data_IF_563109386628
#
_entry.id   IF_563109386628
#
_cell.length_a   1.000
_cell.length_b   1.000
_cell.length_c   1.000
_cell.angle_alpha   90.00
_cell.angle_beta   90.00
_cell.angle_gamma   90.00
#
_symmetry.space_group_name_H-M   'P 1'
#
loop_
_entity.id
_entity.type
_entity.pdbx_description
1 polymer ?
#
# COMPACT_ATOMS: atom_id res chain seq x y z
N UNK A 1 2.39 13.04 3.18
CA UNK A 1 3.03 13.08 2.00
C UNK A 1 3.39 11.73 1.51
N UNK A 2 3.08 11.36 0.35
CA UNK A 2 3.97 9.93 0.20
C UNK A 2 4.27 10.26 -1.51
N UNK A 3 5.75 9.77 -1.19
CA UNK A 3 6.69 10.05 -2.66
C UNK A 3 7.03 8.21 -2.73
N UNK A 4 7.08 8.03 -3.99
CA UNK A 4 7.48 6.79 -4.46
C UNK A 4 8.03 6.57 -5.82
N UNK A 5 9.30 5.63 -6.37
CA UNK A 5 9.91 5.89 -6.91
C UNK A 5 10.31 4.31 -7.86
N UNK A 6 8.69 3.86 -8.46
CA UNK A 6 9.04 2.51 -8.99
C UNK A 6 10.02 2.02 -9.64
N UNK A 7 11.05 3.15 -10.54
CA UNK A 7 12.10 2.69 -10.91
C UNK A 7 13.76 1.92 -10.33
N UNK A 8 12.85 2.07 -9.16
CA UNK A 8 14.70 1.41 -8.30
C UNK A 8 13.69 1.20 -6.49
N UNK A 9 12.60 0.85 -6.83
CA UNK A 9 11.63 0.08 -5.68
C UNK A 9 11.38 1.13 -3.69
N UNK A 10 11.80 2.05 -4.33
CA UNK A 10 11.99 3.32 -3.46
C UNK A 10 10.58 3.81 -2.57
N UNK A 11 10.14 3.78 -1.49
CA UNK A 11 8.78 4.47 -0.97
C UNK A 11 9.36 5.46 0.46
N UNK A 12 8.70 6.69 0.39
CA UNK A 12 9.08 7.11 1.53
C UNK A 12 7.40 8.34 1.82
N UNK A 13 7.14 7.91 3.45
CA UNK A 13 6.03 8.20 3.82
C UNK A 13 6.39 9.54 4.69
N UNK A 14 5.82 10.67 4.73
CA UNK A 14 6.14 11.87 5.65
C UNK A 14 4.80 12.24 6.68
N UNK A 15 4.54 11.99 7.63
CA UNK A 15 3.34 12.83 8.58
C UNK A 15 3.78 14.48 8.69
N UNK A 16 2.67 15.24 7.76
CA UNK A 16 2.90 16.39 8.08
C UNK A 16 1.79 17.24 9.17
N UNK A 17 0.94 16.37 9.86
CA UNK A 17 -0.15 16.24 10.63
C UNK A 17 -0.99 14.96 11.19
N UNK A 18 -1.07 14.92 12.19
CA UNK A 18 -1.52 15.85 12.84
C UNK A 18 -0.05 16.14 13.77
N UNK A 19 -0.33 17.13 15.08
CA UNK A 19 1.31 18.21 15.18
C UNK A 19 2.27 17.23 16.40
N UNK A 20 1.75 16.12 16.28
CA UNK A 20 1.99 15.16 17.34
C UNK A 20 3.13 13.95 16.21
N UNK A 21 2.31 13.91 15.57
CA UNK A 21 2.62 12.72 14.46
C UNK A 21 3.82 13.41 13.31
N UNK A 22 3.51 15.32 12.74
CA UNK A 22 3.89 15.71 12.18
C UNK A 22 6.14 15.52 12.24
N UNK A 23 6.42 15.28 11.09
CA UNK A 23 7.91 15.12 11.13
C UNK A 23 8.45 13.62 11.31
N UNK A 24 7.76 13.07 11.59
CA UNK A 24 7.81 11.59 11.71
C UNK A 24 7.71 10.88 10.41
N UNK A 25 8.26 9.79 9.69
CA UNK A 25 8.78 9.56 8.14
C UNK A 25 8.45 8.04 8.59
N UNK A 26 8.34 7.36 7.65
CA UNK A 26 9.06 5.96 6.63
C UNK A 26 9.69 5.77 5.52
N UNK A 27 10.86 5.03 5.73
CA UNK A 27 11.84 5.44 4.60
C UNK A 27 11.87 3.89 4.20
N UNK A 28 11.88 3.26 2.54
CA UNK A 28 12.23 1.97 2.10
C UNK A 28 13.57 2.46 1.85
N UNK A 29 14.42 1.61 2.11
CA UNK A 29 15.62 1.04 1.82
C UNK A 29 15.87 -0.15 1.51
N UNK A 30 16.65 -0.76 0.30
CA UNK A 30 16.26 -2.17 0.13
C UNK A 30 15.30 -2.99 0.37
N UNK A 31 15.34 -3.86 0.92
CA UNK A 31 14.02 -4.28 1.35
C UNK A 31 13.67 -3.85 2.85
N UNK A 32 14.05 -3.01 3.25
CA UNK A 32 14.08 -2.46 4.75
C UNK A 32 13.07 -1.38 5.21
N UNK A 33 12.21 -1.40 5.82
CA UNK A 33 11.58 -0.16 6.57
C UNK A 33 11.86 0.41 6.85
N UNK A 34 12.11 1.68 7.20
CA UNK A 34 12.58 2.42 8.46
C UNK A 34 12.29 3.70 9.07
N UNK A 35 11.65 3.58 10.18
CA UNK A 35 10.60 4.89 11.04
C UNK A 35 11.58 5.34 11.24
N UNK A 36 11.07 7.02 11.03
CA UNK A 36 11.69 7.93 12.28
C UNK A 36 11.26 8.69 12.85
N UNK A 37 11.32 8.95 13.86
CA UNK A 37 11.28 10.10 15.08
C UNK A 37 11.96 11.10 15.31
N UNK A 38 11.27 12.33 14.89
CA UNK A 38 12.00 13.45 15.08
C UNK A 38 12.60 13.66 16.58
N UNK A 39 11.51 13.45 17.70
CA UNK A 39 11.73 13.69 18.52
C UNK A 39 12.46 13.17 19.57
N UNK A 40 13.33 11.77 19.30
CA UNK A 40 14.22 11.21 19.53
C UNK A 40 15.66 11.01 18.60
N UNK A 41 14.93 11.62 17.70
CA UNK A 41 16.50 11.92 16.37
C UNK A 41 16.67 9.79 15.74
N UNK A 42 15.84 8.94 16.30
CA UNK A 42 16.05 7.56 16.11
C UNK A 42 15.61 7.19 14.40
N UNK A 43 16.07 5.73 14.04
CA UNK A 43 15.77 5.26 13.37
C UNK A 43 15.62 3.89 13.74
N UNK A 44 14.10 3.48 13.07
CA UNK A 44 13.92 1.99 14.16
C UNK A 44 13.68 1.38 12.64
N UNK A 45 14.07 0.10 12.55
CA UNK A 45 14.15 -1.18 11.65
C UNK A 45 12.32 -1.53 11.69
N UNK A 46 11.68 -1.28 10.41
CA UNK A 46 10.20 -1.96 10.87
C UNK A 46 10.09 -3.17 9.89
N UNK A 47 9.18 -4.06 10.04
CA UNK A 47 8.58 -5.13 8.87
C UNK A 47 7.75 -4.64 8.18
N UNK A 48 7.29 -5.74 6.80
CA UNK A 48 6.31 -5.67 6.49
C UNK A 48 4.70 -5.67 7.17
N UNK A 49 5.00 -6.04 8.05
CA UNK A 49 3.37 -6.09 9.09
C UNK A 49 3.47 -5.06 9.57
N UNK A 50 4.13 -3.74 9.67
CA UNK A 50 4.15 -2.86 10.84
C UNK A 50 3.02 -1.62 10.23
N UNK A 51 2.20 -1.65 11.15
CA UNK A 51 1.26 -0.63 10.96
C UNK A 51 1.62 0.23 10.63
N UNK A 52 1.25 1.43 9.99
CA UNK A 52 1.83 2.88 9.50
C UNK A 52 0.98 3.51 10.37
N UNK A 53 1.79 4.74 11.15
CA UNK A 53 1.02 5.68 12.04
C UNK A 53 0.05 5.13 13.21
N UNK A 54 0.31 4.14 13.33
CA UNK A 54 -0.70 3.10 14.27
C UNK A 54 -2.04 2.67 13.10
N UNK A 55 -2.35 2.85 12.09
CA UNK A 55 -3.50 2.56 11.52
C UNK A 55 -3.77 1.20 11.01
N UNK A 56 -4.58 0.66 10.28
CA UNK A 56 -4.62 -0.67 9.40
C UNK A 56 -4.09 -0.71 8.25
N UNK A 57 -3.31 0.40 8.55
CA UNK A 57 -2.54 0.60 6.47
C UNK A 57 -1.07 -0.12 6.79
N UNK A 58 -0.29 -0.55 5.73
CA UNK A 58 0.87 -1.41 5.48
C UNK A 58 1.25 -0.46 4.49
N UNK A 59 2.93 -0.38 4.13
CA UNK A 59 3.78 -0.26 3.34
C UNK A 59 3.35 -0.60 1.90
N UNK A 60 2.55 -2.09 1.93
CA UNK A 60 1.99 -2.31 0.62
C UNK A 60 0.64 -1.16 0.03
N UNK A 61 0.22 -0.96 0.90
CA UNK A 61 -0.98 0.01 0.46
C UNK A 61 -0.65 1.03 -0.07
N UNK A 62 0.52 1.80 0.00
CA UNK A 62 1.05 2.99 -0.71
C UNK A 62 1.85 2.98 -1.25
N UNK A 63 2.35 1.25 -1.87
CA UNK A 63 3.66 1.11 -2.47
C UNK A 63 3.12 0.48 -4.19
N UNK A 64 3.84 0.55 -5.19
CA UNK A 64 3.66 -0.61 -6.45
C UNK A 64 2.86 -1.98 -6.36
N UNK A 65 1.59 -1.86 -6.66
CA UNK A 65 1.53 -3.54 -6.61
C UNK A 65 2.19 -4.07 -7.53
N UNK A 66 2.90 -5.22 -6.45
CA UNK A 66 3.77 -6.25 -7.17
C UNK A 66 3.22 -8.04 -7.42
N UNK A 67 1.65 -8.14 -7.26
CA UNK A 67 1.19 -9.18 -6.92
C UNK A 67 2.05 -10.13 -7.83
N UNK A 68 1.84 -9.65 -9.47
CA UNK A 68 2.04 -11.08 -10.38
C UNK A 68 3.58 -11.30 -10.06
N UNK A 69 4.17 -11.06 -9.42
CA UNK A 69 5.75 -10.95 -8.75
C UNK A 69 5.46 -11.68 -7.75
N UNK A 70 4.98 -11.56 -7.14
CA UNK A 70 5.11 -11.68 -5.36
C UNK A 70 4.31 -13.15 -4.90
N UNK A 71 3.14 -13.44 -5.86
CA UNK A 71 1.89 -14.46 -5.50
C UNK A 71 2.11 -15.50 -6.81
N UNK A 72 1.63 -16.49 -6.12
CA UNK A 72 0.57 -17.65 -7.47
C UNK A 72 -0.60 -16.99 -7.23
N UNK A 73 -1.17 -17.16 -8.75
CA UNK A 73 -2.15 -16.50 -8.92
C UNK A 73 -3.60 -17.76 -9.37
N UNK A 74 -4.41 -17.91 -8.62
CA UNK A 74 -5.33 -18.90 -8.90
C UNK A 74 -6.76 -18.36 -9.25
N UNK A 75 -7.29 -18.53 -10.46
CA UNK A 75 -8.75 -18.45 -10.82
C UNK A 75 -9.61 -18.96 -9.95
N UNK A 76 -10.75 -18.23 -9.30
CA UNK A 76 -11.58 -18.60 -8.11
C UNK A 76 -12.81 -18.38 -8.69
N UNK A 77 -13.40 -18.19 -10.21
CA UNK A 77 -14.77 -17.81 -10.76
C UNK A 77 -14.87 -16.55 -10.40
N UNK A 78 -16.15 -16.46 -10.90
CA UNK A 78 -16.93 -14.87 -11.29
C UNK A 78 -17.93 -14.63 -9.96
N UNK A 79 -17.78 -13.52 -9.86
CA UNK A 79 -19.06 -13.57 -9.07
C UNK A 79 -19.95 -11.71 -9.17
N UNK A 80 -20.81 -11.28 -8.43
CA UNK A 80 -20.78 -10.46 -8.21
C UNK A 80 -20.59 -9.27 -7.13
N UNK A 81 -20.08 -7.75 -7.18
CA UNK A 81 -19.43 -7.23 -6.20
C UNK A 81 -20.15 -6.17 -5.85
N UNK A 82 -21.47 -5.87 -5.09
CA UNK A 82 -22.93 -4.88 -5.84
C UNK A 82 -22.76 -5.19 -6.93
N UNK A 83 -22.76 -3.88 -7.72
CA UNK A 83 -23.26 -4.01 -8.88
C UNK A 83 -22.10 -4.55 -10.03
N UNK A 84 -20.80 -4.43 -9.57
CA UNK A 84 -20.02 -4.53 -10.26
C UNK A 84 -20.02 -6.58 -10.81
N UNK A 85 -19.74 -6.72 -12.07
CA UNK A 85 -18.99 -8.31 -12.00
C UNK A 85 -17.91 -7.84 -12.19
N UNK A 86 -17.63 -8.98 -11.51
CA UNK A 86 -16.17 -9.41 -11.29
C UNK A 86 -15.07 -10.82 -11.03
N UNK A 87 -13.73 -10.92 -11.18
CA UNK A 87 -12.69 -12.31 -11.26
C UNK A 87 -12.51 -12.27 -9.80
N UNK A 88 -12.92 -13.51 -9.09
CA UNK A 88 -12.52 -14.24 -8.46
C UNK A 88 -11.05 -14.47 -8.11
N UNK A 89 -9.95 -14.15 -7.42
CA UNK A 89 -8.49 -15.14 -7.37
C UNK A 89 -8.04 -14.87 -6.19
N UNK A 90 -7.90 -16.09 -5.83
CA UNK A 90 -6.85 -16.58 -4.76
C UNK A 90 -5.21 -16.42 -4.69
N UNK A 91 -4.66 -15.59 -4.02
CA UNK A 91 -3.16 -15.63 -4.56
C UNK A 91 -2.55 -16.22 -3.21
N UNK A 92 -1.73 -17.07 -3.73
CA UNK A 92 -0.61 -17.71 -2.36
C UNK A 92 1.08 -16.77 -2.80
N UNK A 93 1.51 -16.25 -1.95
CA UNK A 93 2.79 -15.86 -1.87
C UNK A 93 3.75 -16.97 -2.10
N UNK A 94 4.69 -16.35 -3.25
CA UNK A 94 6.13 -17.14 -3.24
C UNK A 94 7.08 -17.65 -2.10
N UNK A 95 7.48 -18.61 -2.12
CA UNK A 95 8.68 -18.42 -1.30
C UNK A 95 9.52 -17.49 -0.65
N UNK A 96 10.01 -16.46 -1.69
CA UNK A 96 10.91 -15.46 -0.93
C UNK A 96 9.82 -13.89 -1.08
N UNK A 97 8.78 -14.55 -1.10
CA UNK A 97 8.09 -13.14 -1.15
C UNK A 97 7.93 -12.40 0.09
N UNK A 98 8.36 -10.72 0.04
CA UNK A 98 8.19 -10.66 1.58
C UNK A 98 6.78 -9.71 1.23
N UNK A 99 5.77 -10.89 2.12
CA UNK A 99 4.34 -10.19 2.35
C UNK A 99 4.20 -10.30 3.68
N UNK A 100 2.95 -9.03 4.41
CA UNK A 100 2.72 -9.49 5.18
C UNK A 100 1.38 -10.22 5.52
N UNK A 101 0.93 -10.78 4.50
CA UNK A 101 -0.12 -11.28 4.44
C UNK A 101 0.10 -12.39 2.99
N UNK A 102 0.53 -13.56 3.45
CA UNK A 102 0.87 -14.66 2.24
C UNK A 102 -0.38 -15.15 1.90
N UNK A 103 -1.48 -15.50 1.99
CA UNK A 103 -2.68 -15.56 1.33
C UNK A 103 -3.72 -14.23 1.56
N UNK A 104 -4.10 -14.23 0.23
CA UNK A 104 -4.81 -13.13 -0.22
C UNK A 104 -6.13 -13.97 -1.63
N UNK A 105 -7.05 -13.00 -0.93
CA UNK A 105 -8.57 -13.06 -2.44
C UNK A 105 -8.45 -11.48 -3.11
N UNK A 106 -8.79 -11.24 -3.92
CA UNK A 106 -8.98 -10.48 -4.76
C UNK A 106 -10.48 -10.77 -5.76
N UNK A 107 -10.94 -9.35 -5.73
CA UNK A 107 -12.16 -9.20 -6.61
C UNK A 107 -11.70 -8.05 -7.47
N UNK A 108 -11.58 -8.40 -8.98
CA UNK A 108 -11.28 -7.71 -9.95
C UNK A 108 -12.32 -7.63 -11.00
N UNK A 109 -12.58 -6.21 -10.84
CA UNK A 109 -13.56 -5.66 -11.52
C UNK A 109 -13.26 -6.66 -13.21
N UNK A 110 -14.41 -6.95 -13.64
CA UNK A 110 -14.34 -7.29 -15.54
C UNK A 110 -14.10 -6.58 -16.58
N UNK A 111 -14.61 -5.06 -16.24
CA UNK A 111 -14.34 -4.28 -17.14
C UNK A 111 -13.56 -3.47 -17.42
N UNK A 112 -12.93 -2.53 -15.82
CA UNK A 112 -11.99 -1.55 -15.65
C UNK A 112 -10.90 -2.53 -15.38
N UNK A 113 -10.54 -3.83 -15.23
CA UNK A 113 -9.79 -4.86 -14.48
C UNK A 113 -8.99 -3.96 -13.02
N UNK A 114 -9.87 -3.16 -12.32
CA UNK A 114 -9.02 -2.58 -11.07
C UNK A 114 -8.97 -3.82 -10.05
N UNK A 115 -8.73 -3.35 -8.90
CA UNK A 115 -9.08 -4.08 -7.91
C UNK A 115 -10.29 -3.61 -7.42
N UNK A 116 -11.21 -4.10 -6.53
CA UNK A 116 -12.24 -3.84 -5.99
C UNK A 116 -12.43 -3.54 -4.54
N UNK A 117 -12.32 -5.03 -4.48
CA UNK A 117 -12.05 -5.69 -2.80
C UNK A 117 -10.77 -7.09 -2.70
N UNK A 118 -10.03 -6.33 -1.84
CA UNK A 118 -9.19 -7.29 -1.57
C UNK A 118 -9.35 -8.10 0.28
N UNK A 119 -8.98 -9.50 0.33
CA UNK A 119 -8.99 -9.81 1.72
C UNK A 119 -7.63 -10.56 1.44
N UNK A 120 -7.58 -10.22 3.10
CA UNK A 120 -6.12 -10.65 3.52
C UNK A 120 -6.20 -11.73 4.55
N UNK A 121 -5.28 -12.85 4.68
CA UNK A 121 -5.42 -14.00 5.87
C UNK A 121 -4.20 -14.36 6.03
N UNK A 122 -4.33 -14.81 7.56
CA UNK A 122 -2.92 -15.32 8.57
C UNK A 122 -2.67 -16.54 7.36
N UNK A 123 -1.42 -16.75 7.98
CA UNK A 123 -0.88 -18.21 7.51
C UNK A 123 -2.24 -19.68 7.93
N UNK A 124 -2.86 -19.35 9.40
CA UNK A 124 -3.94 -20.18 9.87
C UNK A 124 -4.85 -20.25 8.91
N UNK A 125 -5.12 -18.96 7.99
CA UNK A 125 -6.55 -18.91 7.07
C UNK A 125 -7.47 -17.96 7.54
N UNK A 126 -6.87 -17.61 9.13
CA UNK A 126 -7.97 -16.99 9.27
C UNK A 126 -7.84 -15.31 8.89
N UNK A 127 -9.30 -14.55 8.61
CA UNK A 127 -9.34 -13.45 7.75
C UNK A 127 -8.91 -12.25 8.92
N UNK A 128 -8.37 -11.33 8.41
CA UNK A 128 -6.83 -10.40 9.09
C UNK A 128 -7.95 -9.25 8.80
N UNK A 129 -7.88 -8.95 7.51
CA UNK A 129 -8.30 -7.67 6.65
C UNK A 129 -8.95 -7.94 5.31
N UNK A 130 -9.94 -6.54 5.48
CA UNK A 130 -10.68 -6.41 4.25
C UNK A 130 -10.28 -4.97 3.81
N UNK A 131 -10.41 -4.88 2.35
CA UNK A 131 -9.82 -3.58 1.83
C UNK A 131 -10.69 -3.12 0.80
N UNK A 132 -11.31 -2.39 0.74
CA UNK A 132 -11.96 -1.53 -0.48
C UNK A 132 -11.39 -0.70 -1.34
N UNK A 133 -11.32 -0.62 -2.62
CA UNK A 133 -11.28 0.66 -3.56
C UNK A 133 -12.24 1.18 -3.90
N UNK A 134 -13.37 1.71 -3.57
CA UNK A 134 -14.44 2.55 -3.95
C UNK A 134 -14.16 3.56 -5.12
N UNK A 135 -13.24 3.47 -5.32
CA UNK A 135 -13.05 4.74 -6.51
C UNK A 135 -11.41 5.31 -7.14
N UNK A 136 -11.15 4.29 -8.31
CA UNK A 136 -9.80 5.34 -8.74
C UNK A 136 -9.97 6.25 -9.86
N UNK A 137 -8.71 6.48 -10.20
CA UNK A 137 -8.60 7.62 -11.25
C UNK A 137 -7.57 7.46 -12.11
N UNK A 138 -7.84 7.19 -13.42
CA UNK A 138 -6.84 7.51 -14.18
C UNK A 138 -6.19 8.61 -15.04
N UNK A 139 -4.65 8.20 -14.89
CA UNK A 139 -4.15 9.24 -15.32
C UNK A 139 -2.73 8.91 -16.23
N UNK A 140 -2.41 9.44 -17.41
CA UNK A 140 -1.25 9.36 -18.23
C UNK A 140 -0.31 9.68 -17.70
N UNK A 141 0.82 8.51 -17.42
CA UNK A 141 2.15 8.48 -16.77
C UNK A 141 3.07 8.34 -17.90
N UNK A 142 3.82 9.81 -18.25
CA UNK A 142 4.78 9.92 -19.01
C UNK A 142 5.99 9.08 -18.80
N UNK A 143 6.72 8.43 -17.65
CA UNK A 143 7.28 7.59 -17.45
C UNK A 143 7.18 6.64 -17.90
N UNK A 144 5.84 5.81 -17.67
CA UNK A 144 5.50 4.29 -18.31
C UNK A 144 4.82 4.28 -19.85
N UNK A 145 4.74 5.80 -20.43
CA UNK A 145 3.37 5.61 -21.51
C UNK A 145 2.61 5.41 -21.91
N UNK A 146 1.82 5.01 -20.65
CA UNK A 146 0.56 4.24 -20.64
C UNK A 146 -0.15 5.24 -19.24
N UNK A 147 -1.75 4.51 -19.56
CA UNK A 147 -2.95 4.88 -18.75
C UNK A 147 -2.57 4.67 -17.36
N UNK A 148 -2.29 5.22 -16.03
CA UNK A 148 -2.12 4.23 -15.00
C UNK A 148 -3.37 4.40 -14.23
N UNK A 149 -3.92 3.69 -13.56
CA UNK A 149 -4.95 3.45 -12.21
C UNK A 149 -4.20 4.12 -10.99
N UNK A 150 -4.49 4.96 -10.25
CA UNK A 150 -3.92 5.35 -8.55
C UNK A 150 -5.58 5.60 -8.07
N UNK A 151 -5.31 4.36 -7.12
CA UNK A 151 -7.19 4.74 -5.88
C UNK A 151 -7.10 6.23 -5.77
N UNK A 152 -8.45 6.43 -5.55
CA UNK A 152 -8.96 7.87 -4.91
C UNK A 152 -9.00 7.25 -3.47
N UNK A 153 -9.67 6.31 -2.96
CA UNK A 153 -9.90 6.21 -1.57
C UNK A 153 -9.51 4.24 -1.80
N UNK A 154 -9.21 3.83 -0.49
CA UNK A 154 -9.27 2.75 0.23
C UNK A 154 -9.82 2.62 1.60
N UNK A 155 -10.87 1.83 1.64
CA UNK A 155 -10.82 1.74 3.09
C UNK A 155 -10.70 0.21 3.53
N UNK A 156 -10.25 0.41 4.78
CA UNK A 156 -9.50 -0.75 5.03
C UNK A 156 -9.93 -1.11 6.76
N UNK A 157 -10.73 -2.33 6.68
CA UNK A 157 -11.60 -2.84 7.60
C UNK A 157 -10.35 -4.02 8.57
N UNK A 158 -10.09 -4.05 9.99
CA UNK A 158 -10.05 -4.20 11.15
C UNK A 158 -11.11 -5.91 11.12
N UNK A 159 -10.55 -6.97 10.73
CA UNK A 159 -11.39 -8.02 10.80
C UNK A 159 -11.28 -9.11 12.37
N UNK A 160 -10.21 -8.18 13.15
CA UNK A 160 -9.70 -9.02 14.31
C UNK A 160 -10.18 -8.30 15.42
N UNK A 161 -10.46 -6.63 14.89
CA UNK A 161 -10.88 -5.56 16.03
C UNK A 161 -12.08 -4.88 15.31
N UNK A 162 -13.26 -5.78 15.32
CA UNK A 162 -14.37 -5.17 15.18
C UNK A 162 -14.35 -3.85 14.74
N UNK A 163 -15.44 -3.25 14.22
CA UNK A 163 -15.59 -1.43 14.50
C UNK A 163 -14.25 -0.35 14.20
N UNK A 164 -12.95 -1.09 14.29
CA UNK A 164 -11.77 -0.93 14.17
C UNK A 164 -11.67 -0.60 12.34
N UNK A 165 -11.44 0.85 11.94
CA UNK A 165 -10.94 0.99 10.43
C UNK A 165 -10.34 2.01 10.08
N UNK A 166 -9.63 2.12 8.97
CA UNK A 166 -8.77 2.93 8.27
C UNK A 166 -9.61 3.11 7.02
N UNK A 167 -9.64 5.12 6.55
CA UNK A 167 -9.92 5.71 5.41
C UNK A 167 -8.22 6.32 4.65
N UNK A 168 -7.71 5.96 3.80
CA UNK A 168 -7.17 6.61 3.20
C UNK A 168 -7.65 7.31 1.65
N UNK A 169 -7.44 8.57 1.87
CA UNK A 169 -8.13 9.83 0.99
C UNK A 169 -7.03 10.23 -0.05
N UNK A 170 -6.46 9.69 -1.23
CA UNK A 170 -6.05 10.34 -1.80
C UNK A 170 -5.92 11.30 -2.76
N UNK A 171 -6.21 12.74 -2.06
CA UNK A 171 -6.84 14.10 -2.58
C UNK A 171 -6.04 14.62 -4.17
N UNK A 172 -4.66 14.17 -3.86
CA UNK A 172 -3.44 14.61 -5.06
C UNK A 172 -2.44 13.98 -5.65
N UNK A 173 -2.66 13.69 -7.25
CA UNK A 173 -1.34 12.89 -7.59
C UNK A 173 -0.45 13.34 -8.42
N UNK A 174 0.86 13.66 -8.14
CA UNK A 174 1.66 13.75 -9.43
C UNK A 174 2.70 12.51 -10.07
N UNK A 175 2.19 12.78 -11.14
CA UNK A 175 3.46 11.65 -12.06
C UNK A 175 4.62 12.15 -12.31
N UNK A 176 4.89 13.17 -12.30
CA UNK A 176 6.67 13.59 -12.49
C UNK A 176 7.56 13.18 -11.67
N UNK A 177 9.13 13.14 -12.12
CA UNK A 177 10.07 12.56 -11.70
C UNK A 177 10.64 12.88 -10.53
N UNK A 178 10.74 11.84 -9.25
CA UNK A 178 10.97 11.97 -8.46
C UNK A 178 12.48 11.85 -8.08
N UNK A 179 13.54 13.02 -7.51
CA UNK A 179 14.93 12.69 -7.22
C UNK A 179 15.29 11.66 -6.46
N UNK A 180 16.19 10.89 -6.62
CA UNK A 180 16.80 9.66 -5.98
C UNK A 180 16.53 10.36 -4.61
N UNK A 181 17.56 11.49 -4.98
CA UNK A 181 17.74 12.16 -3.37
C UNK A 181 17.19 12.53 -2.24
N UNK A 182 15.93 12.70 -2.44
CA UNK A 182 14.66 12.58 -1.45
C UNK A 182 14.40 11.29 -0.75
N UNK A 183 15.20 10.08 -1.69
CA UNK A 183 14.83 8.65 -0.76
C UNK A 183 16.21 8.73 0.47
N UNK A 184 16.61 9.36 1.65
CA UNK A 184 17.10 9.58 1.80
C UNK A 184 17.16 9.89 3.57
N UNK A 185 18.01 8.81 4.51
CA UNK A 185 17.93 9.46 6.04
C UNK A 185 18.02 10.88 6.04
N UNK A 186 19.22 11.71 5.32
CA UNK A 186 19.37 12.73 5.66
C UNK A 186 18.30 13.73 5.32
N UNK A 187 17.88 13.46 3.52
CA UNK A 187 16.48 14.31 3.45
C UNK A 187 15.37 13.98 4.57
N UNK A 188 14.58 13.03 4.75
CA UNK A 188 13.94 12.80 6.03
C UNK A 188 14.11 13.72 7.16
N UNK A 189 15.30 13.54 7.80
CA UNK A 189 15.45 14.38 8.61
C UNK A 189 15.79 15.80 9.14
N UNK A 190 15.72 16.66 7.43
CA UNK A 190 15.81 17.55 6.87
C UNK A 190 14.45 18.36 6.69
N UNK A 191 12.96 17.47 6.71
CA UNK A 191 12.32 18.00 6.71
C UNK A 191 10.88 17.59 7.64
N UNK A 192 11.73 17.07 8.73
CA UNK A 192 11.18 16.16 10.20
C UNK A 192 11.42 17.59 11.23
N UNK A 193 12.14 18.38 10.84
CA UNK A 193 12.52 19.08 11.57
C UNK A 193 10.95 20.56 12.03
#
# INVERSE_FOLDING_TARGET
MVYRRDADDKILILFTKPKEEAGKGYLKIDKNLWMFDPNTGKWDRRTERERIGGTNSRRADFDESRLSVEFNVAFDGTDKLGDYKVFKTKLTAKPDADVAYPVQKIWIDQDSRNILKREEYSLSGKLMRTTFYPKWNKKFSTSKKAEVWVPEEMRIFDELEKGNSTVILIKETDLSAVSSSVFTKAWVESKSR
#
